data_IF_791309556467
#
_entry.id   IF_791309556467
#
_cell.length_a   1.000
_cell.length_b   1.000
_cell.length_c   1.000
_cell.angle_alpha   90.00
_cell.angle_beta   90.00
_cell.angle_gamma   90.00
#
_symmetry.space_group_name_H-M   'P 1'
#
loop_
_entity.id
_entity.type
_entity.pdbx_description
1 polymer ?
#
# COMPACT_ATOMS: atom_id res chain seq x y z
N UNK A 1 5.79 3.81 -12.81
CA UNK A 1 4.73 2.65 -12.90
C UNK A 1 4.73 3.09 -14.18
N UNK A 2 5.31 2.79 -15.71
CA UNK A 2 5.00 2.83 -17.20
C UNK A 2 3.63 2.10 -17.51
N UNK A 3 3.21 2.78 -17.98
CA UNK A 3 1.88 2.04 -18.83
C UNK A 3 0.82 1.70 -18.01
N UNK A 4 0.44 0.52 -17.49
CA UNK A 4 -0.53 0.18 -16.34
C UNK A 4 -0.66 0.78 -14.81
N UNK A 5 0.89 1.77 -14.67
CA UNK A 5 0.73 2.24 -13.21
C UNK A 5 1.07 1.04 -12.88
N UNK A 6 0.28 0.95 -11.15
CA UNK A 6 0.38 0.10 -10.25
C UNK A 6 -0.37 -1.16 -10.70
N UNK A 7 -0.87 -1.34 -11.93
CA UNK A 7 -2.01 -2.75 -12.21
C UNK A 7 -0.86 -3.94 -12.34
N UNK A 8 -1.64 -5.03 -12.15
CA UNK A 8 -1.21 -6.25 -11.51
C UNK A 8 0.09 -6.38 -10.20
N UNK A 9 0.23 -5.40 -9.64
CA UNK A 9 1.20 -5.11 -8.61
C UNK A 9 1.24 -6.15 -7.22
N UNK A 10 -0.23 -6.38 -7.07
CA UNK A 10 -0.90 -6.99 -6.29
C UNK A 10 -0.68 -8.53 -6.87
N UNK A 11 -0.87 -9.10 -8.00
CA UNK A 11 -0.62 -10.27 -8.22
C UNK A 11 1.13 -10.60 -8.45
N UNK A 12 1.62 -9.57 -8.57
CA UNK A 12 3.52 -9.67 -8.75
C UNK A 12 3.66 -9.90 -7.06
N UNK A 13 3.18 -9.44 -6.08
CA UNK A 13 3.76 -9.75 -4.66
C UNK A 13 3.15 -10.87 -4.06
N UNK A 14 1.74 -11.01 -4.41
CA UNK A 14 1.74 -12.34 -3.82
C UNK A 14 2.51 -13.75 -4.65
N UNK A 15 2.75 -13.76 -5.80
CA UNK A 15 4.15 -14.18 -6.33
C UNK A 15 5.15 -14.55 -5.73
N UNK A 16 5.59 -13.07 -5.04
CA UNK A 16 6.81 -12.88 -4.92
C UNK A 16 6.53 -13.62 -3.27
N UNK A 17 5.98 -12.93 -2.52
CA UNK A 17 5.78 -14.08 -0.83
C UNK A 17 5.47 -15.46 -1.14
N UNK A 18 4.56 -15.84 -2.07
CA UNK A 18 4.58 -17.37 -2.50
C UNK A 18 6.19 -18.41 -2.77
N UNK A 19 7.14 -17.55 -3.15
CA UNK A 19 8.27 -18.22 -3.62
C UNK A 19 9.53 -17.82 -3.10
N UNK A 20 10.05 -18.72 -1.90
CA UNK A 20 11.48 -18.47 -1.39
C UNK A 20 12.55 -18.19 -2.05
N UNK A 21 12.34 -18.04 -3.30
CA UNK A 21 13.75 -18.01 -3.64
C UNK A 21 13.74 -16.43 -4.66
N UNK A 22 12.72 -15.31 -4.10
CA UNK A 22 12.20 -14.04 -4.76
C UNK A 22 12.95 -13.47 -3.42
N UNK A 23 13.82 -12.51 -3.43
CA UNK A 23 13.94 -11.71 -2.30
C UNK A 23 12.88 -10.13 -2.18
N UNK A 24 12.51 -9.78 -3.39
CA UNK A 24 11.61 -8.81 -3.80
C UNK A 24 11.17 -8.38 -5.02
N UNK A 25 10.61 -6.81 -4.96
CA UNK A 25 11.12 -6.16 -5.95
C UNK A 25 10.93 -4.84 -5.68
N UNK A 26 11.43 -3.89 -6.84
CA UNK A 26 10.91 -2.19 -6.80
C UNK A 26 10.59 -1.94 -7.99
N UNK A 27 9.46 -1.42 -7.41
CA UNK A 27 8.33 -0.07 -8.43
C UNK A 27 9.43 0.92 -9.26
N UNK A 28 9.80 0.77 -10.45
CA UNK A 28 10.18 1.74 -11.22
C UNK A 28 9.02 2.71 -11.83
N UNK A 29 9.33 4.31 -11.02
CA UNK A 29 10.03 4.68 -10.30
C UNK A 29 9.79 5.33 -9.01
N UNK A 30 10.08 6.22 -7.67
CA UNK A 30 9.81 6.37 -7.11
C UNK A 30 9.20 8.30 -7.30
N UNK A 31 10.25 8.97 -8.60
CA UNK A 31 9.80 9.99 -8.42
C UNK A 31 9.97 10.05 -10.11
N UNK A 32 9.04 11.22 -10.72
CA UNK A 32 9.07 11.64 -11.97
C UNK A 32 10.29 12.41 -12.19
N UNK A 33 10.80 12.25 -13.44
CA UNK A 33 11.96 13.22 -13.65
C UNK A 33 11.84 13.98 -14.77
N UNK A 34 11.61 15.12 -14.05
CA UNK A 34 10.60 16.33 -14.81
C UNK A 34 11.58 17.41 -14.06
N UNK A 35 11.71 18.41 -15.03
CA UNK A 35 12.14 19.65 -14.07
C UNK A 35 10.79 20.70 -13.95
N UNK A 36 10.65 21.29 -12.99
CA UNK A 36 9.67 22.50 -12.52
C UNK A 36 9.98 23.63 -12.88
N UNK A 37 9.51 24.33 -13.83
CA UNK A 37 10.09 25.90 -14.06
C UNK A 37 9.16 26.68 -13.08
N UNK A 38 9.53 28.18 -12.60
CA UNK A 38 9.61 28.90 -12.12
C UNK A 38 7.75 29.12 -12.59
N UNK A 39 7.43 29.18 -13.61
CA UNK A 39 5.75 29.37 -14.10
C UNK A 39 5.04 28.44 -13.32
N UNK A 40 5.79 27.47 -12.75
CA UNK A 40 4.88 25.81 -12.44
C UNK A 40 4.74 24.82 -13.82
N UNK A 41 5.25 25.14 -14.51
CA UNK A 41 5.18 23.69 -15.46
C UNK A 41 6.15 23.08 -15.35
N UNK A 42 5.90 21.40 -15.69
CA UNK A 42 6.85 20.40 -15.36
C UNK A 42 7.20 20.16 -17.21
N UNK A 43 8.69 20.04 -17.14
CA UNK A 43 9.29 19.79 -18.58
C UNK A 43 9.96 18.98 -18.22
N UNK A 44 9.97 17.81 -19.38
CA UNK A 44 10.70 16.04 -19.54
C UNK A 44 11.46 16.56 -21.22
N UNK A 45 12.11 15.31 -21.46
CA UNK A 45 12.75 15.41 -22.66
C UNK A 45 11.95 15.58 -24.13
N UNK A 46 12.58 16.25 -25.27
CA UNK A 46 11.56 17.18 -25.58
C UNK A 46 11.24 18.45 -25.29
N UNK A 47 10.92 18.70 -24.16
CA UNK A 47 10.09 20.39 -24.02
C UNK A 47 11.27 21.52 -23.96
N UNK A 48 12.94 20.83 -24.42
CA UNK A 48 13.91 21.86 -24.04
C UNK A 48 14.38 22.52 -25.39
N UNK A 49 13.64 22.79 -26.15
CA UNK A 49 13.83 23.02 -28.11
C UNK A 49 15.25 21.94 -28.51
N UNK A 50 15.13 20.46 -27.83
CA UNK A 50 15.88 19.93 -28.94
C UNK A 50 15.47 19.62 -30.29
N UNK A 51 16.38 19.66 -31.00
CA UNK A 51 15.91 19.59 -32.57
C UNK A 51 16.03 18.32 -32.94
N UNK A 52 16.27 17.35 -32.34
CA UNK A 52 16.15 16.05 -32.34
C UNK A 52 15.06 15.05 -32.22
N UNK A 53 14.33 14.13 -33.15
CA UNK A 53 13.03 13.50 -32.73
C UNK A 53 13.16 12.89 -31.66
N UNK A 54 11.61 12.97 -31.15
CA UNK A 54 11.20 12.34 -30.06
C UNK A 54 11.73 10.78 -29.28
N UNK A 55 12.11 10.37 -30.69
CA UNK A 55 12.27 8.85 -30.23
C UNK A 55 14.09 8.43 -30.19
N UNK A 56 14.73 9.74 -29.55
CA UNK A 56 15.69 10.08 -28.91
C UNK A 56 15.45 10.41 -27.03
N UNK A 57 14.75 10.58 -27.01
CA UNK A 57 14.33 11.09 -25.40
C UNK A 57 13.24 10.23 -24.76
N UNK A 58 13.14 9.88 -23.54
CA UNK A 58 12.18 8.71 -23.23
C UNK A 58 10.84 8.85 -23.04
N UNK A 59 10.79 10.63 -23.56
CA UNK A 59 9.23 10.83 -23.85
C UNK A 59 8.65 10.82 -22.24
N UNK A 60 7.35 10.08 -22.35
CA UNK A 60 6.03 9.84 -21.35
C UNK A 60 6.66 9.14 -20.20
N UNK A 61 7.67 8.08 -20.55
CA UNK A 61 8.74 7.15 -20.03
C UNK A 61 9.59 8.23 -18.50
N UNK A 62 9.52 9.77 -18.83
CA UNK A 62 9.98 10.67 -17.15
C UNK A 62 9.16 10.89 -16.20
N UNK A 63 7.74 10.48 -16.62
CA UNK A 63 6.38 11.20 -16.01
C UNK A 63 5.87 9.54 -15.40
N UNK A 64 6.65 8.59 -14.79
CA UNK A 64 6.01 7.20 -14.45
C UNK A 64 6.01 7.21 -12.44
N UNK A 65 6.71 8.42 -12.08
CA UNK A 65 6.97 7.83 -10.97
C UNK A 65 5.50 7.98 -9.78
N UNK A 66 6.51 7.27 -8.79
CA UNK A 66 4.78 7.16 -7.55
C UNK A 66 4.88 8.26 -7.13
N UNK A 67 5.25 9.80 -7.33
CA UNK A 67 5.48 10.60 -6.83
C UNK A 67 6.09 11.73 -7.95
N UNK A 68 5.36 12.76 -7.95
CA UNK A 68 5.82 14.11 -8.84
C UNK A 68 7.23 14.54 -8.24
N UNK A 69 8.07 15.26 -9.49
CA UNK A 69 9.38 15.89 -8.95
C UNK A 69 8.86 16.91 -7.84
N UNK A 70 8.27 17.29 -7.42
CA UNK A 70 7.85 18.07 -6.36
C UNK A 70 6.75 17.46 -5.26
N UNK A 71 7.58 16.23 -4.97
CA UNK A 71 7.25 15.31 -4.47
C UNK A 71 4.94 15.25 -3.99
N UNK A 72 4.43 15.42 -4.75
CA UNK A 72 3.15 15.74 -4.70
C UNK A 72 2.60 14.01 -5.17
N UNK A 73 2.14 13.34 -4.51
CA UNK A 73 1.79 12.00 -3.99
C UNK A 73 0.76 11.57 -5.55
N UNK A 74 0.94 10.27 -6.13
CA UNK A 74 0.14 10.07 -7.47
C UNK A 74 -0.79 8.69 -6.90
N UNK A 75 -2.07 8.69 -7.39
CA UNK A 75 -2.98 8.13 -6.45
C UNK A 75 -2.03 6.46 -6.71
N UNK A 76 -1.35 6.08 -7.28
CA UNK A 76 -0.46 4.42 -7.39
C UNK A 76 0.29 4.42 -5.75
N UNK A 77 0.80 5.76 -5.24
CA UNK A 77 1.30 5.48 -3.98
C UNK A 77 0.68 4.10 -2.68
N UNK A 78 -0.75 5.25 -2.64
CA UNK A 78 -1.32 4.41 -1.92
C UNK A 78 -1.41 3.29 -2.43
N UNK A 79 -1.64 2.73 -3.73
CA UNK A 79 -1.84 0.73 -3.98
C UNK A 79 -0.60 0.40 -3.83
N UNK A 80 0.48 0.80 -3.98
CA UNK A 80 2.24 0.50 -3.58
C UNK A 80 1.73 0.27 -1.88
N UNK A 81 1.60 1.58 -1.38
CA UNK A 81 1.54 1.04 0.16
C UNK A 81 0.72 0.38 0.97
N UNK A 82 -0.17 -0.02 0.65
CA UNK A 82 -1.06 -1.37 0.68
C UNK A 82 -0.17 -2.60 0.00
N UNK A 83 0.11 -2.23 -1.11
CA UNK A 83 0.65 -4.04 -1.63
C UNK A 83 1.80 -4.14 -0.30
N UNK A 84 2.52 -3.21 -0.04
CA UNK A 84 3.87 -3.43 0.24
C UNK A 84 3.30 -3.28 1.93
N UNK A 85 2.63 -3.45 2.27
CA UNK A 85 2.32 -3.19 4.12
C UNK A 85 3.12 -4.81 4.69
N UNK A 86 2.78 -4.67 5.85
CA UNK A 86 4.06 -6.12 6.32
C UNK A 86 3.09 -6.31 7.47
N UNK A 87 1.64 -6.23 7.35
CA UNK A 87 0.91 -6.70 7.94
C UNK A 87 -0.58 -6.85 6.91
N UNK A 88 -1.07 -8.44 7.13
CA UNK A 88 -2.11 -8.33 5.94
C UNK A 88 -3.57 -9.11 7.24
N UNK A 89 -4.59 -8.78 6.48
CA UNK A 89 -6.33 -9.50 7.07
C UNK A 89 -6.67 -10.33 6.56
N UNK A 90 -7.14 -11.16 6.70
CA UNK A 90 -8.05 -12.66 5.86
C UNK A 90 -9.36 -12.23 6.70
N UNK A 91 -10.29 -12.53 6.22
CA UNK A 91 -11.55 -12.83 6.30
C UNK A 91 -11.76 -14.36 7.28
N UNK A 92 -12.05 -15.28 8.43
CA UNK A 92 -12.54 -16.28 8.40
C UNK A 92 -13.57 -16.58 8.64
N UNK A 93 -14.91 -17.64 9.18
CA UNK A 93 -15.87 -17.86 9.39
C UNK A 93 -15.93 -16.93 10.53
N UNK A 94 -15.73 -16.82 11.90
CA UNK A 94 -15.94 -16.48 12.71
C UNK A 94 -15.65 -15.08 13.70
N UNK A 95 -14.56 -14.85 12.30
CA UNK A 95 -13.84 -13.65 12.43
C UNK A 95 -12.87 -13.11 11.70
N UNK A 96 -11.93 -12.75 11.95
CA UNK A 96 -10.48 -12.49 11.22
C UNK A 96 -9.65 -13.05 11.24
N UNK A 97 -8.30 -13.21 10.51
CA UNK A 97 -7.04 -13.63 10.59
C UNK A 97 -6.09 -12.50 10.57
N UNK A 98 -5.11 -12.08 11.54
CA UNK A 98 -4.08 -11.09 10.81
C UNK A 98 -2.77 -12.01 10.98
N UNK A 99 -1.99 -11.49 9.66
CA UNK A 99 -0.83 -12.13 8.95
C UNK A 99 0.06 -11.44 9.81
N UNK A 100 1.41 -11.59 9.97
CA UNK A 100 2.62 -10.73 9.97
C UNK A 100 3.00 -11.47 9.12
N UNK A 101 3.72 -10.38 7.91
CA UNK A 101 4.56 -10.89 6.59
C UNK A 101 5.86 -10.05 6.89
N UNK A 102 6.42 -9.51 7.86
CA UNK A 102 7.58 -9.25 8.38
C UNK A 102 8.69 -10.51 8.42
N UNK A 103 9.46 -10.67 7.96
CA UNK A 103 10.71 -11.52 7.72
C UNK A 103 11.04 -11.35 9.62
N UNK A 104 11.32 -10.27 10.35
CA UNK A 104 12.07 -10.52 11.59
C UNK A 104 11.74 -9.84 12.53
N UNK A 105 10.50 -8.96 12.18
CA UNK A 105 10.00 -8.08 13.76
C UNK A 105 8.93 -8.97 13.96
N UNK A 106 8.44 -9.34 14.97
CA UNK A 106 7.17 -9.51 15.79
C UNK A 106 6.10 -8.59 15.82
N UNK A 107 4.83 -8.87 15.87
CA UNK A 107 3.97 -7.54 16.34
C UNK A 107 3.80 -7.02 17.46
N UNK A 108 4.76 -7.33 18.19
CA UNK A 108 4.15 -6.51 19.43
C UNK A 108 3.85 -5.13 19.77
N UNK A 109 4.91 -4.57 19.10
CA UNK A 109 5.14 -2.91 18.94
C UNK A 109 3.74 -2.22 18.18
N UNK A 110 2.92 -3.40 17.46
CA UNK A 110 2.15 -2.86 16.32
C UNK A 110 0.76 -3.21 17.45
N UNK A 111 0.00 -1.87 17.34
CA UNK A 111 -1.40 -1.75 17.78
C UNK A 111 -2.47 -1.94 16.51
N UNK A 112 -3.51 -2.54 16.80
CA UNK A 112 -4.71 -2.89 15.98
C UNK A 112 -5.81 -2.67 16.38
N UNK A 113 -6.59 -1.01 15.72
CA UNK A 113 -7.47 -0.71 16.00
C UNK A 113 -8.74 -1.30 15.06
N UNK A 114 -9.45 -1.52 15.48
CA UNK A 114 -10.78 -2.03 14.15
C UNK A 114 -12.00 -1.36 14.25
N UNK A 115 -12.82 -0.37 13.48
CA UNK A 115 -13.86 0.33 13.27
C UNK A 115 -14.63 -0.42 12.48
N UNK A 116 -15.54 -1.02 13.28
CA UNK A 116 -16.88 -1.70 12.60
C UNK A 116 -17.97 -0.67 11.77
N UNK A 117 -18.43 -0.40 10.75
CA UNK A 117 -19.29 0.46 10.34
C UNK A 117 -20.05 -0.21 9.52
N UNK A 118 -21.36 0.92 9.93
CA UNK A 118 -22.41 0.29 9.32
C UNK A 118 -22.83 1.61 8.15
N UNK A 119 -23.09 1.63 7.13
CA UNK A 119 -23.79 2.50 6.23
C UNK A 119 -22.88 3.50 6.07
N UNK A 120 -21.57 3.74 6.17
CA UNK A 120 -20.44 4.41 6.20
C UNK A 120 -20.29 4.94 7.85
N UNK A 121 -20.86 4.62 8.91
CA UNK A 121 -20.98 5.45 10.17
C UNK A 121 -20.13 4.61 10.76
N UNK A 122 -19.09 4.30 11.75
CA UNK A 122 -18.49 4.18 12.66
C UNK A 122 -19.83 3.35 13.64
N UNK A 123 -20.21 2.21 14.25
CA UNK A 123 -21.00 2.11 15.38
C UNK A 123 -20.05 1.64 16.35
N UNK A 124 -18.88 1.01 16.57
CA UNK A 124 -18.35 0.57 17.47
C UNK A 124 -16.58 0.71 16.93
N UNK A 125 -15.52 0.36 17.88
CA UNK A 125 -13.86 0.44 18.07
C UNK A 125 -13.74 -0.16 18.90
N UNK A 126 -12.44 -1.53 18.84
CA UNK A 126 -11.97 -2.24 19.80
C UNK A 126 -10.82 -2.41 19.33
N UNK A 127 -9.86 -2.20 20.31
CA UNK A 127 -8.40 -2.72 20.27
C UNK A 127 -7.93 -4.08 20.26
N UNK A 128 -7.22 -5.09 19.55
CA UNK A 128 -7.00 -5.78 19.45
C UNK A 128 -5.35 -6.35 20.03
N UNK A 129 -4.59 -7.11 20.87
CA UNK A 129 -3.71 -7.17 21.43
C UNK A 129 -2.46 -8.26 19.99
N UNK A 130 -1.74 -8.11 19.46
CA UNK A 130 -1.10 -8.41 18.08
C UNK A 130 0.23 -9.59 19.19
N UNK A 131 0.40 -9.03 20.62
CA UNK A 131 1.45 -9.63 21.39
C UNK A 131 1.84 -11.44 21.37
N UNK A 132 3.30 -11.26 20.70
CA UNK A 132 3.72 -12.33 20.51
C UNK A 132 3.20 -13.36 19.06
N UNK A 133 2.34 -12.66 18.27
CA UNK A 133 2.78 -12.50 16.80
C UNK A 133 4.00 -12.87 16.05
N UNK A 134 4.68 -13.87 15.75
CA UNK A 134 6.37 -13.84 15.04
C UNK A 134 6.22 -13.44 13.65
N UNK A 135 7.80 -13.45 13.51
CA UNK A 135 7.38 -12.90 11.96
C UNK A 135 6.75 -14.37 10.96
N UNK A 136 6.47 -13.95 9.99
CA UNK A 136 5.44 -15.12 9.57
C UNK A 136 4.79 -16.03 9.63
N UNK A 137 4.38 -15.40 11.57
CA UNK A 137 2.93 -16.55 11.82
C UNK A 137 2.20 -15.22 11.67
N UNK A 138 0.57 -16.39 12.03
CA UNK A 138 -0.95 -15.35 11.83
C UNK A 138 -1.38 -15.79 13.05
N UNK A 139 -2.70 -15.26 13.29
CA UNK A 139 -3.12 -15.23 14.72
C UNK A 139 -4.77 -15.15 14.19
N UNK A 140 -6.14 -15.67 14.73
CA UNK A 140 -7.17 -15.35 14.30
C UNK A 140 -7.93 -14.89 15.66
N UNK A 141 -8.77 -13.99 15.05
CA UNK A 141 -9.26 -13.12 16.42
C UNK A 141 -10.69 -13.34 16.06
N UNK A 142 -12.23 -13.97 16.92
CA UNK A 142 -13.16 -13.36 17.12
C UNK A 142 -14.24 -12.39 17.05
N UNK A 143 -15.26 -12.14 16.07
CA UNK A 143 -15.32 -11.17 15.97
C UNK A 143 -17.28 -11.11 16.33
N UNK A 144 -17.56 -10.35 17.15
CA UNK A 144 -19.03 -10.51 18.02
C UNK A 144 -19.54 -8.78 17.31
N UNK A 145 -19.88 -9.00 16.00
CA UNK A 145 -20.61 -8.02 15.34
C UNK A 145 -21.45 -8.32 14.37
N UNK A 146 -22.93 -8.11 14.31
CA UNK A 146 -24.06 -8.45 13.89
C UNK A 146 -23.82 -7.77 12.14
N UNK A 147 -23.12 -8.52 11.92
CA UNK A 147 -23.36 -7.78 10.25
C UNK A 147 -24.72 -7.10 9.51
N UNK A 148 -25.21 -5.89 9.21
CA UNK A 148 -26.57 -5.59 8.57
C UNK A 148 -26.50 -4.20 8.20
N UNK A 149 -27.44 -4.03 6.71
CA UNK A 149 -27.31 -3.53 5.83
C UNK A 149 -25.71 -3.80 4.74
N UNK A 150 -25.12 -2.57 4.39
CA UNK A 150 -23.77 -2.03 4.04
C UNK A 150 -22.89 -1.66 5.08
N UNK A 151 -22.08 -3.24 5.80
CA UNK A 151 -20.88 -3.23 6.31
C UNK A 151 -19.76 -3.42 6.52
N UNK A 152 -18.88 -2.68 6.96
CA UNK A 152 -17.71 -3.11 6.87
C UNK A 152 -16.64 -2.91 7.88
N UNK A 153 -15.89 -3.45 7.96
CA UNK A 153 -14.83 -3.82 9.36
C UNK A 153 -12.82 -3.12 8.67
N UNK A 154 -12.58 -1.64 9.56
CA UNK A 154 -11.40 -1.17 8.98
C UNK A 154 -10.62 -1.84 9.82
N UNK A 155 -9.06 -2.06 9.22
CA UNK A 155 -8.50 -2.55 10.69
C UNK A 155 -7.37 -1.87 9.88
N UNK A 156 -6.92 -0.99 11.17
CA UNK A 156 -5.60 0.21 11.37
C UNK A 156 -4.63 0.06 12.00
N UNK A 157 -3.59 -0.93 11.85
CA UNK A 157 -2.30 -0.69 12.12
C UNK A 157 -1.37 0.65 12.38
N UNK A 158 -0.56 0.38 13.84
CA UNK A 158 -0.22 1.56 13.70
C UNK A 158 1.12 1.22 14.73
N UNK A 159 2.38 1.25 14.55
CA UNK A 159 3.48 1.36 15.00
C UNK A 159 3.83 2.50 15.56
N UNK A 160 3.81 2.84 16.91
CA UNK A 160 3.83 4.17 17.87
C UNK A 160 2.91 5.02 17.27
N UNK A 161 3.01 6.21 17.20
CA UNK A 161 1.65 6.99 16.37
C UNK A 161 1.82 6.58 14.83
N UNK A 162 2.55 5.89 13.81
CA UNK A 162 2.42 6.05 12.56
C UNK A 162 1.56 4.70 12.38
N UNK A 163 0.97 4.87 11.16
CA UNK A 163 -0.15 4.19 10.66
C UNK A 163 0.57 3.30 9.65
N UNK A 164 0.82 1.70 9.82
CA UNK A 164 1.47 1.41 8.87
C UNK A 164 1.52 0.08 7.66
N UNK A 165 -0.33 0.21 8.16
CA UNK A 165 -0.90 -0.65 7.41
C UNK A 165 -2.81 -0.25 7.42
N UNK A 166 -3.57 -0.64 6.53
CA UNK A 166 -5.04 -0.40 6.65
C UNK A 166 -5.60 -1.22 5.84
N UNK A 167 -6.62 -2.25 6.09
CA UNK A 167 -7.48 -3.45 5.41
C UNK A 167 -8.86 -3.21 5.80
N UNK A 168 -9.73 -3.75 5.12
CA UNK A 168 -10.71 -3.43 4.89
C UNK A 168 -11.44 -5.22 4.60
N UNK A 169 -12.52 -5.44 5.39
CA UNK A 169 -13.11 -6.69 5.22
C UNK A 169 -14.84 -5.99 5.27
#
# INVERSE_FOLDING_TARGET
AMGNSCGDAKEYWDYIYGEKTFLGAFVWEWCCHTVKTDDGRFLFGGDFNEKEPCSRYDGKFCVDGLVDTDRRIHPSLYEIGQIYAPVDVEQTAEGFRVINRYDFIPLDKISLKCRYEINGKTEKTEEYSLLGIKPKESREFKINFKKSGYSAIIFEFFSESEKVATRQI
#
